data_IF_042683958070
#
_entry.id   IF_042683958070
#
_cell.length_a   1.000
_cell.length_b   1.000
_cell.length_c   1.000
_cell.angle_alpha   90.00
_cell.angle_beta   90.00
_cell.angle_gamma   90.00
#
_symmetry.space_group_name_H-M   'P 1'
#
loop_
_entity.id
_entity.type
_entity.pdbx_description
1 polymer ?
#
# COMPACT_ATOMS: atom_id res chain seq x y z
N UNK A 1 10.38 10.99 -20.20
CA UNK A 1 9.45 11.12 -21.21
C UNK A 1 10.16 9.31 -21.78
N UNK A 2 11.03 8.93 -21.49
CA UNK A 2 11.18 7.44 -22.30
C UNK A 2 10.43 6.19 -21.91
N UNK A 3 9.96 5.94 -20.26
CA UNK A 3 9.62 5.44 -19.28
C UNK A 3 8.13 5.69 -19.88
N UNK A 4 7.63 7.15 -19.89
CA UNK A 4 5.84 7.50 -20.55
C UNK A 4 5.57 6.74 -21.99
N UNK A 5 6.44 7.03 -22.87
CA UNK A 5 6.71 6.75 -24.39
C UNK A 5 6.51 5.67 -24.66
N UNK A 6 7.44 4.28 -23.59
CA UNK A 6 6.88 3.19 -23.71
C UNK A 6 5.45 2.62 -23.00
N UNK A 7 5.54 3.31 -21.99
CA UNK A 7 4.27 2.72 -21.06
C UNK A 7 2.95 3.07 -21.90
N UNK A 8 3.19 4.30 -22.24
CA UNK A 8 1.53 4.93 -23.35
C UNK A 8 1.62 4.42 -24.56
N UNK A 9 2.64 3.99 -24.88
CA UNK A 9 2.57 3.69 -26.94
C UNK A 9 2.76 4.90 -27.16
N UNK A 10 3.02 5.95 -27.24
CA UNK A 10 2.57 7.71 -27.30
C UNK A 10 4.04 8.60 -27.65
N UNK A 11 4.10 9.33 -28.39
CA UNK A 11 5.00 10.39 -28.09
C UNK A 11 4.18 11.33 -26.74
N UNK A 12 5.16 11.70 -25.69
CA UNK A 12 5.15 12.05 -24.89
C UNK A 12 5.89 13.54 -24.46
N UNK A 13 5.18 14.53 -24.61
CA UNK A 13 5.50 16.09 -24.37
C UNK A 13 5.40 16.45 -22.33
N UNK A 14 6.95 16.53 -22.56
CA UNK A 14 6.72 16.94 -20.96
C UNK A 14 6.89 18.70 -20.50
N UNK A 15 5.39 18.56 -19.46
CA UNK A 15 4.95 20.39 -19.71
C UNK A 15 4.61 20.51 -17.91
N UNK A 16 5.41 21.59 -17.22
CA UNK A 16 6.40 21.91 -17.88
C UNK A 16 8.19 21.53 -18.58
N UNK A 17 8.64 22.33 -19.01
CA UNK A 17 10.08 22.20 -19.64
C UNK A 17 10.67 21.85 -18.18
N UNK A 18 12.06 21.64 -17.71
CA UNK A 18 12.79 21.84 -16.92
C UNK A 18 12.88 22.78 -16.55
N UNK A 19 13.07 23.52 -15.39
CA UNK A 19 13.47 24.75 -14.61
C UNK A 19 14.94 25.00 -14.43
N UNK A 20 15.83 26.19 -14.29
CA UNK A 20 17.48 25.96 -14.45
C UNK A 20 17.42 25.71 -12.88
N UNK A 21 16.81 26.19 -12.06
CA UNK A 21 16.23 26.20 -11.00
C UNK A 21 15.45 25.04 -10.25
N UNK A 22 16.28 23.59 -9.49
CA UNK A 22 15.38 22.58 -8.86
C UNK A 22 14.40 23.02 -7.86
N UNK A 23 14.40 24.36 -6.87
CA UNK A 23 13.99 24.98 -6.18
C UNK A 23 12.53 25.65 -6.39
N UNK A 24 12.89 26.12 -7.76
CA UNK A 24 11.89 27.18 -8.10
C UNK A 24 11.65 26.12 -9.71
N UNK A 25 9.71 25.56 -9.84
CA UNK A 25 9.58 25.24 -10.91
C UNK A 25 8.24 26.32 -11.22
N UNK A 26 7.58 25.62 -12.49
CA UNK A 26 6.57 26.47 -12.58
C UNK A 26 4.95 26.38 -11.61
N UNK A 27 5.59 24.73 -11.28
CA UNK A 27 3.89 24.71 -10.60
C UNK A 27 4.23 24.84 -8.79
N UNK A 28 5.71 24.64 -8.73
CA UNK A 28 6.04 24.57 -7.06
C UNK A 28 7.30 25.19 -6.92
N UNK A 29 7.11 26.16 -5.81
CA UNK A 29 8.60 26.98 -5.57
C UNK A 29 8.67 26.38 -4.41
N UNK A 30 10.13 25.91 -3.83
CA UNK A 30 10.28 26.06 -2.10
C UNK A 30 10.37 27.19 -1.35
N UNK A 31 9.17 27.02 0.03
CA UNK A 31 9.10 28.17 0.84
C UNK A 31 10.34 28.03 1.38
N UNK A 32 10.87 28.94 1.90
CA UNK A 32 11.87 29.24 3.19
C UNK A 32 10.79 28.62 4.21
N UNK A 33 11.68 28.04 5.18
CA UNK A 33 11.00 27.71 6.55
C UNK A 33 10.79 29.45 7.58
N UNK A 34 9.86 29.71 7.78
CA UNK A 34 9.34 30.77 8.36
C UNK A 34 8.93 30.55 9.61
N UNK A 35 9.08 30.24 10.88
CA UNK A 35 8.01 29.95 11.71
C UNK A 35 7.17 31.43 12.63
N UNK A 36 7.90 32.29 12.42
CA UNK A 36 6.71 34.00 12.55
C UNK A 36 5.97 34.16 11.68
N UNK A 37 5.98 33.68 10.42
CA UNK A 37 4.97 34.18 9.24
C UNK A 37 4.39 32.23 9.27
N UNK A 38 4.31 31.58 10.14
CA UNK A 38 3.21 30.42 9.77
C UNK A 38 3.97 29.50 8.86
N UNK A 39 5.35 29.97 8.44
CA UNK A 39 5.86 28.82 7.05
C UNK A 39 6.70 27.93 8.02
N UNK A 40 5.77 26.71 8.29
CA UNK A 40 5.89 25.66 8.80
C UNK A 40 7.03 24.32 7.81
N UNK A 41 7.68 23.09 8.33
CA UNK A 41 8.70 22.03 7.94
C UNK A 41 8.83 20.89 8.70
N UNK A 42 9.51 19.84 8.39
CA UNK A 42 9.41 18.79 9.10
C UNK A 42 10.71 18.65 9.26
N UNK A 43 11.04 17.98 10.76
CA UNK A 43 12.41 18.34 10.88
C UNK A 43 12.62 16.37 10.84
N UNK A 44 13.75 16.10 10.57
CA UNK A 44 13.88 14.39 10.70
C UNK A 44 15.29 14.31 11.33
N UNK A 45 14.81 13.36 12.35
CA UNK A 45 15.65 12.98 13.77
C UNK A 45 16.32 11.33 13.43
N UNK A 46 17.58 10.93 13.00
CA UNK A 46 18.05 9.51 13.13
C UNK A 46 18.20 9.53 14.23
N UNK A 47 17.78 7.84 14.70
CA UNK A 47 18.47 7.24 15.65
C UNK A 47 18.84 5.98 15.67
N UNK A 48 20.02 5.52 15.63
CA UNK A 48 20.56 4.34 15.80
C UNK A 48 21.40 3.98 17.37
N UNK A 49 20.32 2.85 17.26
CA UNK A 49 20.59 2.03 18.80
C UNK A 49 22.04 2.11 18.85
N UNK A 50 22.54 1.93 19.75
CA UNK A 50 23.37 1.55 20.51
C UNK A 50 23.66 0.87 22.09
N UNK A 51 24.01 -0.04 22.47
CA UNK A 51 23.90 -0.99 23.56
C UNK A 51 22.81 -1.56 24.16
N UNK A 52 21.86 -1.39 22.45
CA UNK A 52 20.37 -1.47 22.92
C UNK A 52 19.70 -2.39 21.54
N UNK A 53 18.67 -3.80 22.26
CA UNK A 53 18.10 -3.98 20.62
C UNK A 53 17.75 -2.75 19.92
N UNK A 54 17.22 -3.43 18.70
CA UNK A 54 15.77 -2.49 18.03
C UNK A 54 14.62 -2.02 18.58
N UNK A 55 13.99 -3.53 19.14
CA UNK A 55 12.50 -3.94 20.10
C UNK A 55 12.88 -3.31 21.45
N UNK A 56 14.35 -2.53 22.29
CA UNK A 56 13.96 -2.09 23.04
C UNK A 56 14.10 -0.80 23.12
N UNK A 57 14.88 -0.03 22.37
CA UNK A 57 14.88 1.17 21.39
C UNK A 57 13.56 1.54 21.19
N UNK A 58 12.60 0.63 19.94
CA UNK A 58 11.24 1.29 20.26
C UNK A 58 10.46 1.60 20.90
N UNK A 59 10.20 0.35 22.07
CA UNK A 59 9.46 0.64 23.21
C UNK A 59 10.14 1.96 23.79
N UNK A 60 11.13 2.22 24.32
CA UNK A 60 12.00 3.58 24.72
C UNK A 60 11.27 4.50 24.04
N UNK A 61 11.65 4.78 22.78
CA UNK A 61 10.77 5.89 21.98
C UNK A 61 9.62 6.08 22.10
N UNK A 62 8.84 4.85 21.44
CA UNK A 62 7.45 5.20 21.75
C UNK A 62 7.02 5.85 22.82
N UNK A 63 7.47 5.02 24.33
CA UNK A 63 6.76 5.31 25.71
C UNK A 63 7.52 6.92 26.02
N UNK A 64 8.64 7.11 25.43
CA UNK A 64 9.35 8.83 25.53
C UNK A 64 8.32 10.02 25.14
N UNK A 65 8.05 9.82 23.70
CA UNK A 65 7.54 10.67 22.56
C UNK A 65 5.98 10.77 23.60
N UNK A 66 4.97 9.47 23.39
CA UNK A 66 3.82 9.76 24.15
C UNK A 66 3.54 10.01 25.28
N UNK A 67 4.35 10.28 26.22
CA UNK A 67 4.79 10.40 27.29
C UNK A 67 5.05 11.99 27.98
N UNK A 68 5.88 12.20 26.96
CA UNK A 68 6.43 13.87 27.11
C UNK A 68 5.32 14.78 26.43
N UNK A 69 4.87 14.67 25.21
CA UNK A 69 3.36 15.29 24.59
C UNK A 69 2.43 15.46 25.96
N UNK A 70 2.04 14.34 26.66
CA UNK A 70 1.34 14.16 27.60
C UNK A 70 1.65 15.52 28.93
N UNK A 71 2.94 15.50 29.02
CA UNK A 71 3.91 16.19 30.49
C UNK A 71 3.48 17.51 30.21
N UNK A 72 3.88 17.81 28.52
CA UNK A 72 4.48 19.24 28.50
C UNK A 72 3.25 19.98 29.09
N UNK A 73 3.60 21.37 29.27
CA UNK A 73 3.17 22.58 29.79
C UNK A 73 2.52 23.09 28.61
N UNK A 74 1.76 22.83 28.12
CA UNK A 74 0.87 23.62 26.70
C UNK A 74 -0.21 23.46 26.85
N UNK A 75 -0.88 24.39 25.43
CA UNK A 75 -2.62 24.38 25.37
C UNK A 75 -2.64 22.95 25.06
N UNK A 76 -3.88 22.74 25.07
CA UNK A 76 -4.90 21.59 24.83
C UNK A 76 -5.22 21.40 23.25
N UNK A 77 -5.00 22.53 22.32
CA UNK A 77 -5.02 22.50 20.95
C UNK A 77 -3.51 22.19 20.51
N UNK A 78 -3.00 22.69 21.28
CA UNK A 78 -1.20 22.37 21.07
C UNK A 78 -0.84 20.85 20.82
N UNK A 79 -1.60 20.39 22.17
CA UNK A 79 -1.29 19.13 22.63
C UNK A 79 -2.69 18.01 21.38
N UNK A 80 -3.23 18.23 21.03
CA UNK A 80 -4.15 17.89 19.94
C UNK A 80 -3.15 17.49 18.66
N UNK A 81 -2.49 18.54 18.30
CA UNK A 81 -1.45 18.48 17.04
C UNK A 81 -0.24 17.31 17.33
N UNK A 82 0.13 17.31 18.47
CA UNK A 82 0.91 16.58 18.73
C UNK A 82 0.65 15.06 19.10
N UNK A 83 -0.68 14.96 19.54
CA UNK A 83 -0.95 13.78 20.20
C UNK A 83 -1.28 12.22 19.83
N UNK A 84 -0.97 12.48 18.22
CA UNK A 84 -1.12 10.83 17.76
C UNK A 84 0.08 10.76 17.43
N UNK A 85 0.67 9.74 17.83
CA UNK A 85 2.37 8.59 17.23
C UNK A 85 1.69 8.27 15.86
N UNK A 86 1.89 8.76 15.04
CA UNK A 86 2.20 7.80 14.02
C UNK A 86 3.31 6.73 13.58
N UNK A 87 3.37 5.45 13.78
CA UNK A 87 4.31 4.47 13.83
C UNK A 87 4.77 3.77 12.40
N UNK A 88 5.61 3.77 11.16
CA UNK A 88 5.23 3.48 10.26
C UNK A 88 6.02 2.30 10.37
N UNK A 89 5.93 0.84 9.34
CA UNK A 89 6.61 -0.14 9.56
C UNK A 89 6.43 -0.33 8.08
N UNK A 90 7.91 -0.99 7.74
CA UNK A 90 7.92 -1.83 6.65
C UNK A 90 7.32 -3.11 6.36
N UNK A 91 6.75 -3.47 7.27
CA UNK A 91 5.88 -5.03 6.51
C UNK A 91 5.16 -4.95 7.51
N UNK A 92 4.45 -6.16 7.38
CA UNK A 92 2.78 -6.39 8.13
C UNK A 92 3.77 -7.31 9.62
N UNK A 93 4.27 -8.34 9.23
CA UNK A 93 4.58 -8.58 10.56
C UNK A 93 5.95 -8.11 11.78
N UNK A 94 6.64 -6.75 11.14
CA UNK A 94 6.96 -5.78 12.15
C UNK A 94 5.63 -5.34 12.78
N UNK A 95 5.15 -5.01 11.97
CA UNK A 95 3.78 -3.67 12.67
C UNK A 95 2.91 -4.91 13.17
N UNK A 96 2.70 -5.99 13.48
CA UNK A 96 1.98 -7.07 14.34
C UNK A 96 2.95 -7.48 15.49
N UNK A 97 4.06 -7.33 15.59
CA UNK A 97 4.91 -6.93 16.66
C UNK A 97 4.57 -6.02 17.32
N UNK A 98 4.85 -4.81 16.85
CA UNK A 98 4.78 -3.55 17.56
C UNK A 98 3.21 -3.34 17.68
N UNK A 99 2.38 -3.81 17.56
CA UNK A 99 1.21 -3.75 18.44
C UNK A 99 0.93 -4.07 19.69
N UNK A 100 1.18 -6.43 19.66
CA UNK A 100 1.50 -6.34 20.68
C UNK A 100 2.70 -5.53 22.24
N UNK A 101 3.35 -5.10 21.51
CA UNK A 101 4.60 -4.39 22.29
C UNK A 101 3.92 -2.66 22.58
N UNK A 102 3.24 -2.24 22.04
CA UNK A 102 2.68 -0.55 22.28
C UNK A 102 1.31 -1.40 23.74
N UNK A 103 0.72 -2.51 23.52
CA UNK A 103 -0.27 -2.93 24.50
C UNK A 103 0.11 -3.30 25.70
N UNK A 104 1.59 -4.19 25.99
CA UNK A 104 2.06 -4.80 26.84
C UNK A 104 3.21 -3.57 27.62
N UNK A 105 4.49 -3.55 26.50
CA UNK A 105 6.21 -2.78 27.24
C UNK A 105 6.05 -1.57 27.12
N UNK A 106 5.25 -0.51 25.99
CA UNK A 106 5.32 0.50 26.35
C UNK A 106 4.40 1.32 27.24
N UNK A 107 3.33 0.50 27.57
CA UNK A 107 2.34 1.14 28.85
C UNK A 107 3.25 0.76 29.99
N UNK A 108 3.66 -0.48 29.69
CA UNK A 108 4.57 -0.56 31.70
C UNK A 108 5.53 0.44 31.41
N UNK A 109 6.26 0.64 30.09
CA UNK A 109 7.41 1.79 30.41
C UNK A 109 6.99 3.17 30.49
N UNK A 110 5.76 3.40 29.97
CA UNK A 110 5.02 4.73 30.12
C UNK A 110 4.74 5.15 31.40
N UNK A 111 4.43 3.71 32.61
CA UNK A 111 3.88 3.91 33.60
C UNK A 111 5.62 3.92 34.89
N UNK A 112 6.61 3.15 34.36
CA UNK A 112 7.77 3.11 35.26
C UNK A 112 8.28 5.15 34.59
N UNK A 113 8.16 5.01 33.63
CA UNK A 113 8.57 6.33 33.59
C UNK A 113 8.22 7.42 34.28
N UNK A 114 6.55 7.75 34.32
CA UNK A 114 5.83 8.27 35.28
C UNK A 114 6.05 8.54 36.70
N UNK A 115 6.09 6.97 37.43
CA UNK A 115 6.55 7.04 38.67
C UNK A 115 8.08 7.52 38.75
N UNK A 116 8.91 7.04 37.71
CA UNK A 116 10.13 8.12 38.31
C UNK A 116 10.68 9.07 38.27
N UNK A 117 9.70 10.11 37.64
CA UNK A 117 9.27 11.29 37.29
C UNK A 117 8.77 12.70 37.89
N UNK A 118 8.03 11.42 39.12
CA UNK A 118 6.84 12.15 39.64
C UNK A 118 6.03 12.37 39.07
N UNK A 119 5.37 12.32 37.53
CA UNK A 119 4.23 13.17 36.70
C UNK A 119 2.90 12.00 36.77
N UNK A 120 2.07 12.57 36.07
CA UNK A 120 0.75 11.67 35.42
C UNK A 120 1.24 11.30 34.61
N UNK A 121 0.50 9.66 34.74
CA UNK A 121 0.86 9.10 33.33
C UNK A 121 -0.10 9.49 32.01
N UNK A 122 -0.05 8.84 30.78
CA UNK A 122 -0.58 9.21 30.23
C UNK A 122 -1.11 7.63 29.52
N UNK A 123 -2.21 8.14 29.53
CA UNK A 123 -3.71 6.58 29.45
C UNK A 123 -3.13 6.35 27.30
N UNK A 124 -2.69 4.82 27.34
CA UNK A 124 -3.35 4.43 25.72
C UNK A 124 -4.05 3.33 25.74
N UNK A 125 -5.05 3.36 25.26
CA UNK A 125 -6.69 2.49 25.31
C UNK A 125 -6.07 1.90 24.36
N UNK A 126 -5.92 1.65 23.00
CA UNK A 126 -5.46 0.73 22.15
C UNK A 126 -4.63 1.17 20.99
N UNK A 127 -4.12 0.70 20.09
CA UNK A 127 -3.12 1.57 19.02
C UNK A 127 -4.27 1.14 17.70
N UNK A 128 -4.40 2.40 17.01
CA UNK A 128 -5.13 2.13 15.77
C UNK A 128 -4.13 1.68 14.69
N UNK A 129 -4.90 1.02 13.80
CA UNK A 129 -4.56 0.45 12.44
C UNK A 129 -4.75 0.78 11.11
N UNK A 130 -3.50 1.29 10.22
CA UNK A 130 -4.22 1.59 8.86
C UNK A 130 -3.00 0.59 7.72
N UNK A 131 -3.61 -0.73 7.56
CA UNK A 131 -2.84 -1.54 6.74
C UNK A 131 -3.82 -1.94 5.78
N UNK A 132 -3.17 -3.29 4.92
CA UNK A 132 -4.16 -4.05 4.28
C UNK A 132 -5.17 -4.97 4.73
N UNK A 133 -4.24 -5.46 6.04
CA UNK A 133 -4.75 -6.49 6.20
C UNK A 133 -6.21 -6.20 7.52
N UNK A 134 -6.67 -4.59 7.24
CA UNK A 134 -7.94 -4.58 8.38
C UNK A 134 -9.44 -4.37 6.95
N UNK A 135 -10.46 -4.44 7.12
CA UNK A 135 -11.32 -3.82 6.49
C UNK A 135 -11.97 -2.84 6.53
N UNK A 136 -12.50 -3.09 5.03
CA UNK A 136 -12.59 -1.58 4.77
C UNK A 136 -13.56 -0.64 5.81
N UNK A 137 -14.66 -1.25 6.63
CA UNK A 137 -15.05 -0.53 7.54
C UNK A 137 -14.66 0.21 8.78
N UNK A 138 -13.33 -0.65 9.00
CA UNK A 138 -12.63 -0.86 10.19
C UNK A 138 -11.26 0.22 9.55
N UNK A 139 -11.29 0.73 8.47
CA UNK A 139 -10.31 1.52 8.14
C UNK A 139 -11.18 2.79 7.95
N UNK A 140 -12.12 2.63 7.52
CA UNK A 140 -13.39 3.91 7.34
C UNK A 140 -13.77 4.85 9.35
N UNK A 141 -13.69 4.06 9.96
CA UNK A 141 -13.65 3.93 11.37
C UNK A 141 -12.62 4.45 11.81
N UNK A 142 -11.76 3.72 11.85
CA UNK A 142 -10.19 4.62 11.61
C UNK A 142 -9.81 6.25 11.57
N UNK A 143 -10.59 6.06 10.16
CA UNK A 143 -10.05 7.26 9.69
C UNK A 143 -10.89 8.37 10.36
N UNK A 144 -12.78 8.33 10.50
CA UNK A 144 -13.34 9.13 10.93
C UNK A 144 -12.93 9.47 12.38
N UNK A 145 -11.98 8.08 13.22
CA UNK A 145 -11.66 8.74 14.41
C UNK A 145 -10.35 9.68 14.29
N UNK A 146 -9.33 9.65 13.40
CA UNK A 146 -8.82 10.35 13.29
C UNK A 146 -8.81 11.88 12.91
N UNK A 147 -10.23 11.89 11.77
CA UNK A 147 -10.67 13.58 11.63
C UNK A 147 -11.51 13.92 12.43
N UNK A 148 -11.84 13.53 13.19
CA UNK A 148 -13.28 13.82 14.51
C UNK A 148 -13.44 13.95 15.49
N UNK A 149 -12.27 13.13 16.22
CA UNK A 149 -11.98 13.08 17.76
C UNK A 149 -10.82 13.50 18.35
N UNK A 150 -10.76 14.92 18.16
CA UNK A 150 -9.40 15.59 18.94
C UNK A 150 -8.81 15.15 20.14
N UNK A 151 -8.16 15.22 20.69
CA UNK A 151 -7.88 15.28 22.34
C UNK A 151 -8.21 16.91 22.87
N UNK A 152 -9.49 16.83 23.65
CA UNK A 152 -9.87 17.59 24.27
C UNK A 152 -10.75 17.12 25.84
N UNK A 153 -10.38 18.31 26.44
CA UNK A 153 -11.11 18.34 28.26
C UNK A 153 -12.60 17.60 27.47
N UNK A 154 -13.48 18.39 26.91
CA UNK A 154 -14.76 17.81 26.60
C UNK A 154 -15.11 16.34 26.33
N UNK A 155 -13.86 16.21 25.50
CA UNK A 155 -13.76 14.39 24.44
C UNK A 155 -13.76 13.39 25.66
N UNK A 156 -12.70 13.73 26.73
CA UNK A 156 -11.88 12.97 27.40
C UNK A 156 -13.85 12.71 28.76
N UNK A 157 -14.05 13.75 28.92
CA UNK A 157 -14.99 14.22 29.98
C UNK A 157 -16.82 13.05 29.40
N UNK A 158 -16.48 13.51 28.39
CA UNK A 158 -17.84 12.40 26.98
C UNK A 158 -16.86 10.78 26.66
N UNK A 159 -16.11 10.51 27.08
CA UNK A 159 -15.29 9.12 26.94
C UNK A 159 -15.25 9.00 25.89
N UNK A 160 -14.77 10.10 24.79
CA UNK A 160 -14.33 10.40 22.94
C UNK A 160 -13.05 10.28 23.68
N UNK A 161 -12.12 9.47 23.15
CA UNK A 161 -10.68 9.22 23.22
C UNK A 161 -9.94 9.40 21.51
N UNK A 162 -9.12 10.55 21.92
CA UNK A 162 -8.18 10.89 20.57
C UNK A 162 -7.58 9.17 20.24
N UNK A 163 -7.09 9.36 19.21
CA UNK A 163 -5.77 8.14 18.75
C UNK A 163 -4.91 8.23 19.25
N UNK A 164 -4.53 7.53 19.88
CA UNK A 164 -2.61 7.78 20.61
C UNK A 164 -1.69 7.63 19.83
N UNK A 165 -1.91 5.94 18.99
CA UNK A 165 -1.07 5.87 18.89
C UNK A 165 -1.66 5.09 17.57
N UNK A 166 -0.88 5.32 16.42
CA UNK A 166 -1.61 4.73 14.72
C UNK A 166 -0.88 4.28 14.44
N UNK A 167 -0.42 2.89 14.10
CA UNK A 167 -0.04 1.85 13.27
C UNK A 167 -0.07 1.84 11.50
N UNK A 168 1.24 1.85 10.77
CA UNK A 168 0.60 2.12 9.74
C UNK A 168 2.05 1.32 8.62
N UNK A 169 1.63 0.65 7.63
CA UNK A 169 2.64 0.42 6.80
C UNK A 169 1.94 1.15 5.14
N UNK A 170 2.92 0.95 4.16
CA UNK A 170 2.66 1.80 2.82
C UNK A 170 1.32 2.44 2.69
N UNK A 171 -0.11 1.89 3.31
CA UNK A 171 -1.56 2.63 3.16
C UNK A 171 -1.64 4.17 3.29
N UNK A 172 -0.75 4.22 4.81
CA UNK A 172 -0.52 6.13 5.00
C UNK A 172 -0.11 6.65 4.38
N UNK A 173 0.63 6.34 2.94
CA UNK A 173 1.02 6.99 1.82
C UNK A 173 -0.26 7.60 1.11
N UNK A 174 -0.95 6.26 0.97
CA UNK A 174 -2.28 6.52 -0.31
C UNK A 174 -3.37 7.34 0.36
N UNK A 175 -3.45 8.36 -0.14
CA UNK A 175 -5.10 9.02 0.38
C UNK A 175 -5.30 9.57 1.35
N UNK A 176 -4.71 9.66 2.81
CA UNK A 176 -4.88 9.91 3.98
C UNK A 176 -4.39 11.50 4.27
N UNK A 177 -5.20 12.25 3.79
CA UNK A 177 -4.94 13.79 4.63
C UNK A 177 -5.41 13.99 6.04
N UNK A 178 -4.86 13.70 7.04
CA UNK A 178 -5.11 13.99 8.03
C UNK A 178 -4.55 15.64 8.78
N UNK A 179 -4.78 16.31 8.75
CA UNK A 179 -4.01 17.24 9.16
C UNK A 179 -3.14 17.40 10.67
N UNK A 180 -4.07 16.67 11.70
CA UNK A 180 -3.75 16.61 12.74
C UNK A 180 -2.27 15.54 13.23
N UNK A 181 -2.04 15.09 12.16
CA UNK A 181 -1.02 14.33 12.10
C UNK A 181 0.49 14.82 12.23
N UNK A 182 1.07 15.18 13.20
CA UNK A 182 2.62 15.76 12.95
C UNK A 182 3.80 15.29 13.73
N UNK A 183 3.59 14.20 14.35
CA UNK A 183 4.45 13.34 15.13
C UNK A 183 4.88 11.76 14.47
N UNK A 184 5.96 11.10 13.43
CA UNK A 184 5.72 10.23 13.43
C UNK A 184 7.15 9.51 13.97
N UNK A 185 7.13 8.41 13.72
CA UNK A 185 8.40 7.17 14.03
C UNK A 185 8.36 6.42 13.06
N UNK A 186 9.20 6.20 11.99
CA UNK A 186 9.91 5.53 11.17
C UNK A 186 10.83 4.03 12.05
N UNK A 187 10.28 3.04 11.52
CA UNK A 187 10.98 2.11 12.07
C UNK A 187 11.57 1.15 10.80
N UNK A 188 13.02 1.51 10.60
CA UNK A 188 13.75 1.31 9.46
C UNK A 188 13.45 1.90 8.74
N UNK A 189 14.37 1.99 7.76
CA UNK A 189 14.45 2.64 6.10
C UNK A 189 13.69 2.09 5.23
N UNK A 190 12.31 2.71 4.96
CA UNK A 190 11.56 2.21 3.25
C UNK A 190 12.92 2.06 2.83
N UNK A 191 12.46 0.87 2.06
CA UNK A 191 12.81 0.20 0.85
C UNK A 191 12.94 1.22 -0.52
N UNK A 192 12.09 1.57 -0.97
CA UNK A 192 12.30 3.17 -2.04
C UNK A 192 12.07 4.46 -1.45
N UNK A 193 13.26 5.51 -1.66
CA UNK A 193 13.21 6.55 -1.71
C UNK A 193 12.25 7.42 -2.21
N UNK A 194 10.77 7.02 -2.93
CA UNK A 194 9.51 7.63 -2.79
C UNK A 194 8.58 7.10 -2.08
N UNK A 195 9.21 5.73 -1.47
CA UNK A 195 7.87 5.71 0.01
C UNK A 195 8.43 6.31 1.31
N UNK A 196 9.65 6.39 1.35
CA UNK A 196 10.38 7.14 2.26
C UNK A 196 9.61 9.06 2.36
N UNK A 197 9.17 9.35 0.93
CA UNK A 197 9.43 10.80 1.06
C UNK A 197 7.65 10.57 1.04
N UNK A 198 7.00 9.91 0.60
CA UNK A 198 5.86 9.55 0.43
C UNK A 198 4.81 9.54 2.15
N UNK A 199 5.49 8.50 2.69
CA UNK A 199 5.00 8.41 3.90
C UNK A 199 5.26 9.44 4.76
N UNK A 200 6.58 10.09 4.97
CA UNK A 200 7.35 10.44 5.69
C UNK A 200 6.01 12.18 5.71
N UNK A 201 6.11 12.83 4.33
CA UNK A 201 4.69 13.64 4.01
C UNK A 201 3.58 13.79 4.24
N UNK A 202 3.28 12.73 5.22
CA UNK A 202 1.79 12.54 5.99
C UNK A 202 1.91 13.44 7.17
N UNK A 203 2.91 13.54 7.93
CA UNK A 203 3.15 14.39 9.06
C UNK A 203 3.54 16.21 8.56
N UNK A 204 3.18 16.90 9.44
CA UNK A 204 3.51 18.32 9.42
C UNK A 204 3.19 19.03 8.49
N UNK A 205 2.18 18.67 7.61
CA UNK A 205 0.89 19.52 6.77
C UNK A 205 0.25 20.97 6.89
N UNK A 206 -0.03 20.57 7.95
CA UNK A 206 -0.43 22.42 8.58
C UNK A 206 0.18 22.85 9.99
N UNK A 207 1.10 22.01 10.64
CA UNK A 207 1.70 22.10 11.67
C UNK A 207 2.98 21.76 11.29
N UNK A 208 4.29 22.22 12.20
CA UNK A 208 5.54 21.49 12.50
C UNK A 208 5.98 20.15 12.65
N UNK A 209 6.04 19.52 11.88
CA UNK A 209 6.07 18.22 12.31
C UNK A 209 7.86 17.20 12.10
N UNK A 210 7.88 16.56 12.79
CA UNK A 210 8.81 15.63 13.27
C UNK A 210 8.87 14.50 13.19
N UNK A 211 10.21 13.73 12.39
CA UNK A 211 10.01 12.35 11.75
C UNK A 211 11.04 12.16 12.55
N UNK A 212 11.24 11.17 13.39
CA UNK A 212 11.71 10.15 13.81
C UNK A 212 12.30 8.98 13.41
N UNK A 213 13.46 8.53 12.72
CA UNK A 213 13.85 7.25 11.96
C UNK A 213 14.58 6.62 12.79
N UNK A 214 14.22 5.73 13.41
CA UNK A 214 14.69 4.32 14.14
C UNK A 214 15.37 3.77 13.21
N UNK A 215 16.55 3.62 13.28
CA UNK A 215 17.43 2.34 11.89
C UNK A 215 18.16 1.72 13.07
N UNK A 216 18.64 0.27 12.65
CA UNK A 216 18.59 -0.95 12.54
C UNK A 216 20.46 -1.52 12.64
N UNK A 217 20.77 -0.95 13.85
CA UNK A 217 22.53 -1.28 13.46
C UNK A 217 22.83 -2.75 12.87
N UNK A 218 21.62 -3.66 13.10
CA UNK A 218 22.43 -4.93 12.07
C UNK A 218 22.12 -5.14 10.76
N UNK A 219 21.46 -3.96 10.21
CA UNK A 219 21.61 -3.82 8.74
C UNK A 219 22.31 -2.72 7.63
N UNK A 220 22.98 -3.75 7.13
CA UNK A 220 23.82 -2.30 6.12
C UNK A 220 23.43 -1.43 5.70
N UNK A 221 22.47 -1.39 5.23
CA UNK A 221 21.24 -0.37 4.55
C UNK A 221 20.77 0.62 5.46
N UNK A 222 20.41 0.31 6.19
CA UNK A 222 19.91 1.18 7.87
C UNK A 222 21.52 1.73 8.19
N UNK A 223 22.70 1.27 8.33
CA UNK A 223 23.52 1.98 8.92
C UNK A 223 23.82 2.85 7.73
N UNK A 224 24.29 2.30 6.22
CA UNK A 224 24.27 3.19 5.29
C UNK A 224 23.75 4.63 5.65
N UNK A 225 22.43 4.53 5.24
CA UNK A 225 21.20 5.75 5.34
C UNK A 225 21.88 6.62 6.69
N UNK A 226 21.77 5.91 8.16
CA UNK A 226 22.56 6.87 8.88
C UNK A 226 23.95 7.63 8.98
N UNK A 227 24.30 7.05 8.73
CA UNK A 227 25.58 7.23 8.48
C UNK A 227 25.85 8.31 7.34
N UNK A 228 25.14 8.65 6.54
CA UNK A 228 25.20 9.86 5.59
C UNK A 228 23.67 10.41 5.65
N UNK A 229 23.42 10.41 6.99
CA UNK A 229 21.91 11.15 7.49
C UNK A 229 21.48 12.21 6.68
N UNK A 230 22.54 13.37 7.02
CA UNK A 230 22.03 14.81 6.37
C UNK A 230 22.85 15.17 5.00
N UNK A 231 23.64 14.46 4.62
CA UNK A 231 23.08 14.94 2.99
C UNK A 231 22.34 13.67 1.92
N UNK A 232 21.65 12.80 2.69
CA UNK A 232 20.82 12.34 2.15
C UNK A 232 19.65 13.09 2.55
N UNK A 233 19.38 14.07 3.45
CA UNK A 233 18.02 14.43 3.70
C UNK A 233 18.18 16.41 3.14
N UNK A 234 19.20 16.66 2.52
CA UNK A 234 19.35 17.37 1.84
C UNK A 234 19.27 17.82 0.19
N UNK A 235 18.91 16.29 -0.07
CA UNK A 235 18.55 16.07 -1.44
C UNK A 235 18.22 15.04 -1.70
N UNK A 236 17.34 14.34 -0.93
CA UNK A 236 16.79 13.02 -0.75
C UNK A 236 15.99 13.04 -2.54
N UNK A 237 15.46 13.88 -3.05
CA UNK A 237 14.91 13.94 -4.49
C UNK A 237 15.37 13.50 -5.15
N UNK A 238 17.01 13.27 -5.17
CA UNK A 238 18.33 13.60 -6.16
C UNK A 238 18.39 11.53 -5.75
N UNK A 239 18.00 10.88 -4.84
CA UNK A 239 18.46 9.71 -4.48
C UNK A 239 16.80 8.93 -4.67
N UNK A 240 15.69 9.35 -5.33
CA UNK A 240 14.56 8.57 -5.99
C UNK A 240 15.08 7.56 -6.61
N UNK A 241 14.60 6.75 -6.73
CA UNK A 241 14.93 5.29 -8.08
C UNK A 241 14.14 5.13 -9.11
N UNK A 242 14.76 5.08 -10.47
CA UNK A 242 13.71 5.00 -11.49
C UNK A 242 12.97 3.52 -11.34
N UNK A 243 11.74 3.83 -11.67
CA UNK A 243 11.18 2.64 -11.52
C UNK A 243 10.78 1.98 -13.03
N UNK A 244 10.97 0.96 -13.33
CA UNK A 244 10.25 0.57 -14.55
C UNK A 244 8.92 -0.07 -14.90
N UNK A 245 8.80 0.26 -16.17
CA UNK A 245 7.10 -0.13 -16.12
C UNK A 245 7.16 -1.32 -17.63
N UNK A 246 6.78 -2.09 -17.14
CA UNK A 246 7.39 -3.57 -18.07
C UNK A 246 5.28 -4.13 -18.07
N UNK A 247 4.56 -3.43 -18.40
CA UNK A 247 3.46 -3.63 -18.72
C UNK A 247 2.50 -5.38 -19.31
N UNK A 248 3.84 -5.47 -19.99
CA UNK A 248 3.21 -7.10 -20.55
C UNK A 248 4.58 -8.16 -20.09
N UNK A 249 5.62 -7.70 -19.26
CA UNK A 249 6.20 -8.79 -18.68
C UNK A 249 5.10 -9.70 -18.18
N UNK A 250 5.59 -11.30 -18.42
CA UNK A 250 5.08 -12.38 -17.67
C UNK A 250 4.28 -12.33 -16.35
N UNK A 251 5.14 -11.67 -15.70
CA UNK A 251 4.73 -11.39 -13.98
C UNK A 251 3.14 -10.76 -13.98
N UNK A 252 3.19 -9.82 -14.87
CA UNK A 252 2.46 -8.38 -15.27
C UNK A 252 1.14 -9.39 -15.88
N UNK A 253 1.15 -10.30 -16.77
CA UNK A 253 0.11 -10.88 -17.92
C UNK A 253 -0.48 -11.72 -16.85
N UNK A 254 0.38 -13.14 -16.00
CA UNK A 254 -0.41 -13.64 -15.23
C UNK A 254 -1.29 -13.59 -14.06
N UNK A 255 -1.16 -11.90 -13.69
CA UNK A 255 -1.80 -11.04 -12.56
C UNK A 255 -3.14 -10.73 -13.40
N UNK A 256 -2.65 -9.66 -14.92
CA UNK A 256 -3.52 -9.25 -14.86
C UNK A 256 -4.56 -8.94 -16.09
N UNK A 257 -3.80 -10.00 -16.98
CA UNK A 257 -4.45 -10.05 -18.29
C UNK A 257 -5.41 -10.42 -18.50
N UNK A 258 -6.23 -11.53 -18.05
CA UNK A 258 -7.23 -12.32 -18.08
C UNK A 258 -8.10 -11.23 -17.25
N UNK A 259 -8.38 -10.20 -16.94
CA UNK A 259 -9.07 -9.45 -16.15
C UNK A 259 -9.08 -8.57 -17.10
N UNK A 260 -8.07 -7.71 -17.70
CA UNK A 260 -8.26 -6.84 -18.89
C UNK A 260 -9.48 -7.31 -20.06
N UNK A 261 -8.62 -8.46 -20.42
CA UNK A 261 -9.62 -9.33 -21.80
C UNK A 261 -10.78 -9.64 -21.01
N UNK A 262 -11.42 -9.81 -19.89
CA UNK A 262 -13.00 -9.86 -19.53
C UNK A 262 -13.55 -9.04 -19.50
N UNK A 263 -12.76 -7.43 -18.91
CA UNK A 263 -13.63 -5.96 -19.02
C UNK A 263 -13.27 -5.47 -20.37
N UNK A 264 -12.79 -5.60 -21.41
CA UNK A 264 -12.78 -5.40 -22.70
C UNK A 264 -13.89 -6.08 -23.71
N UNK A 265 -14.14 -7.33 -23.41
CA UNK A 265 -15.02 -8.12 -23.81
C UNK A 265 -16.36 -7.79 -23.48
N UNK A 266 -16.25 -7.46 -22.27
CA UNK A 266 -17.59 -7.24 -21.66
C UNK A 266 -18.17 -5.88 -21.84
N UNK A 267 -17.55 -5.01 -21.80
CA UNK A 267 -17.94 -3.44 -22.42
C UNK A 267 -18.27 -3.58 -24.03
N UNK A 268 -17.74 -3.79 -24.93
CA UNK A 268 -17.95 -4.05 -26.13
C UNK A 268 -19.40 -5.57 -26.52
N UNK A 269 -19.49 -6.29 -25.51
CA UNK A 269 -20.38 -7.01 -25.92
C UNK A 269 -22.13 -7.04 -24.73
N UNK A 270 -21.29 -6.12 -24.24
CA UNK A 270 -22.95 -5.39 -23.54
C UNK A 270 -22.91 -6.30 -22.21
N UNK A 271 -22.24 -7.28 -21.67
CA UNK A 271 -22.56 -8.49 -20.67
C UNK A 271 -21.98 -7.69 -19.02
N UNK A 272 -23.66 -7.34 -18.74
CA UNK A 272 -23.26 -6.16 -17.60
C UNK A 272 -23.42 -6.90 -16.32
N UNK A 273 -24.06 -7.73 -16.16
CA UNK A 273 -24.46 -8.09 -14.99
C UNK A 273 -23.33 -9.19 -14.51
N UNK A 274 -23.48 -9.55 -13.28
CA UNK A 274 -22.39 -10.50 -12.80
C UNK A 274 -22.57 -12.00 -13.02
N UNK A 275 -23.53 -12.44 -13.77
CA UNK A 275 -23.98 -13.48 -13.93
C UNK A 275 -24.10 -13.87 -15.47
N UNK A 276 -23.85 -12.89 -16.26
CA UNK A 276 -23.73 -12.81 -17.67
C UNK A 276 -22.36 -13.10 -18.06
N UNK A 277 -21.64 -13.96 -16.97
CA UNK A 277 -20.50 -14.69 -18.04
C UNK A 277 -20.55 -16.04 -18.37
N UNK A 278 -21.98 -16.22 -18.00
CA UNK A 278 -22.40 -17.69 -18.42
C UNK A 278 -22.94 -17.61 -19.81
N UNK A 279 -23.34 -16.37 -20.91
CA UNK A 279 -24.26 -16.00 -21.72
C UNK A 279 -22.65 -15.97 -22.93
N UNK A 280 -21.23 -16.04 -22.53
CA UNK A 280 -19.90 -15.55 -23.47
C UNK A 280 -20.43 -17.65 -24.40
N UNK A 281 -19.75 -17.42 -25.75
CA UNK A 281 -19.96 -17.96 -26.86
C UNK A 281 -18.75 -17.35 -27.23
N UNK A 282 -17.64 -18.20 -27.62
CA UNK A 282 -16.10 -18.24 -28.21
C UNK A 282 -16.40 -18.22 -29.39
N UNK A 283 -17.25 -18.61 -30.50
CA UNK A 283 -17.40 -18.98 -32.17
C UNK A 283 -18.45 -17.32 -32.12
N UNK A 284 -19.50 -16.92 -31.43
CA UNK A 284 -20.03 -16.13 -31.74
C UNK A 284 -19.31 -14.79 -31.65
N UNK A 285 -18.56 -14.64 -30.49
CA UNK A 285 -17.28 -13.35 -30.47
C UNK A 285 -16.59 -13.57 -31.06
N UNK A 286 -16.02 -14.58 -32.07
CA UNK A 286 -14.67 -14.62 -32.39
C UNK A 286 -14.31 -13.39 -33.24
N UNK A 287 -15.17 -12.52 -33.87
CA UNK A 287 -14.62 -10.99 -34.54
C UNK A 287 -14.07 -10.07 -33.37
N UNK A 288 -14.92 -10.19 -32.20
CA UNK A 288 -14.74 -8.95 -31.45
C UNK A 288 -13.12 -9.70 -30.40
N UNK A 289 -13.10 -11.12 -30.34
CA UNK A 289 -11.93 -11.51 -29.70
C UNK A 289 -10.70 -11.65 -30.10
N UNK A 290 -11.04 -11.63 -32.18
CA UNK A 290 -9.74 -11.11 -32.80
C UNK A 290 -9.34 -9.37 -32.91
N UNK A 291 -10.54 -8.96 -32.94
CA UNK A 291 -9.94 -7.10 -32.44
C UNK A 291 -9.63 -6.72 -31.41
N UNK A 292 -9.62 -7.72 -29.92
CA UNK A 292 -9.39 -7.43 -28.71
C UNK A 292 -7.72 -7.83 -29.10
N UNK A 293 -7.46 -9.22 -30.02
CA UNK A 293 -6.21 -9.84 -29.76
C UNK A 293 -5.15 -8.49 -30.81
N UNK A 294 -5.85 -8.00 -31.49
CA UNK A 294 -5.01 -7.71 -32.57
C UNK A 294 -4.87 -6.03 -31.50
N UNK A 295 -5.58 -5.33 -31.16
CA UNK A 295 -5.46 -4.44 -30.52
C UNK A 295 -4.10 -4.95 -29.13
N UNK A 296 -4.07 -5.35 -28.35
CA UNK A 296 -3.23 -5.87 -27.32
C UNK A 296 -2.06 -6.13 -28.15
N UNK A 297 -2.36 -6.83 -29.13
CA UNK A 297 -0.55 -7.46 -29.96
C UNK A 297 0.04 -5.94 -30.71
N UNK A 298 -0.74 -5.11 -31.57
CA UNK A 298 -0.29 -3.92 -31.59
C UNK A 298 0.23 -2.91 -30.27
N UNK A 299 -0.12 -3.36 -29.50
CA UNK A 299 0.27 -2.70 -28.64
C UNK A 299 1.57 -2.83 -27.60
N UNK A 300 1.91 -4.39 -27.55
CA UNK A 300 3.32 -4.90 -27.23
C UNK A 300 4.24 -4.55 -28.45
N UNK A 301 3.62 -4.59 -29.63
CA UNK A 301 4.79 -4.42 -30.55
C UNK A 301 5.21 -2.96 -30.76
N UNK A 302 4.40 -2.05 -30.52
CA UNK A 302 4.42 -0.55 -30.47
C UNK A 302 5.45 -0.81 -29.19
N UNK A 303 5.31 -0.95 -27.71
CA UNK A 303 6.08 -0.87 -27.38
C UNK A 303 7.43 -1.81 -27.21
N UNK A 304 7.48 -2.64 -27.97
CA UNK A 304 8.96 -3.42 -28.16
C UNK A 304 9.86 -2.49 -29.41
N UNK A 305 9.18 -1.92 -30.10
CA UNK A 305 9.62 -0.74 -31.06
C UNK A 305 9.92 0.14 -30.09
N UNK A 306 9.49 1.14 -29.55
CA UNK A 306 9.58 2.17 -28.62
C UNK A 306 10.70 1.83 -27.67
N UNK A 307 11.04 1.02 -27.07
CA UNK A 307 11.94 0.19 -25.92
C UNK A 307 13.47 -0.16 -26.79
N UNK A 308 13.49 0.34 -28.36
CA UNK A 308 14.69 -0.30 -28.56
C UNK A 308 15.23 -1.45 -28.53
N UNK A 309 14.25 -2.94 -28.31
CA UNK A 309 15.24 -3.74 -28.09
C UNK A 309 15.33 -3.90 -26.39
N UNK A 310 15.04 -3.31 -25.46
CA UNK A 310 15.33 -3.16 -24.30
C UNK A 310 14.23 -3.92 -23.57
N UNK A 311 12.54 -3.91 -23.83
CA UNK A 311 11.72 -4.87 -23.98
C UNK A 311 11.41 -5.75 -24.69
N UNK A 312 11.15 -6.73 -24.48
CA UNK A 312 11.27 -8.00 -25.95
C UNK A 312 10.43 -9.34 -25.38
N UNK A 313 8.91 -8.23 -24.95
CA UNK A 313 7.82 -9.29 -24.69
C UNK A 313 7.81 -10.28 -25.66
N UNK A 314 7.56 -11.26 -25.74
CA UNK A 314 7.04 -12.15 -26.95
C UNK A 314 6.05 -12.35 -27.79
N UNK A 315 5.48 -11.87 -28.33
CA UNK A 315 3.60 -11.02 -29.30
C UNK A 315 3.05 -12.78 -29.32
N UNK A 316 3.56 -13.64 -29.59
CA UNK A 316 3.35 -15.24 -29.83
C UNK A 316 2.73 -15.88 -28.43
N UNK A 317 3.69 -15.57 -27.59
CA UNK A 317 3.41 -15.87 -25.71
C UNK A 317 2.16 -15.12 -25.56
N UNK A 318 1.99 -14.27 -25.71
CA UNK A 318 0.78 -13.18 -25.35
C UNK A 318 -0.25 -13.77 -26.55
N UNK A 319 -0.14 -13.86 -27.81
CA UNK A 319 -1.44 -14.55 -28.27
C UNK A 319 -2.04 -15.75 -27.58
N UNK A 320 -1.04 -16.95 -27.38
CA UNK A 320 -1.71 -17.93 -26.71
C UNK A 320 -2.12 -18.10 -25.45
N UNK A 321 -1.41 -16.92 -24.78
CA UNK A 321 -2.29 -16.48 -23.70
C UNK A 321 -3.89 -16.20 -23.72
N UNK A 322 -4.11 -15.39 -24.69
CA UNK A 322 -5.15 -14.75 -24.84
C UNK A 322 -6.02 -16.07 -25.35
N UNK A 323 -5.58 -16.83 -26.48
CA UNK A 323 -6.40 -17.82 -26.77
C UNK A 323 -7.02 -18.92 -25.44
N UNK A 324 -5.58 -18.98 -24.70
CA UNK A 324 -5.77 -20.30 -23.84
C UNK A 324 -7.21 -19.67 -22.73
N UNK A 325 -7.17 -18.21 -22.84
CA UNK A 325 -7.98 -17.21 -22.09
C UNK A 325 -9.46 -17.77 -21.91
N UNK A 326 -9.53 -17.25 -23.51
CA UNK A 326 -11.13 -17.52 -23.83
C UNK A 326 -11.45 -18.91 -24.05
N UNK A 327 -10.55 -19.96 -24.50
CA UNK A 327 -10.93 -21.45 -24.51
C UNK A 327 -11.28 -21.75 -22.74
N UNK A 328 -10.56 -21.25 -21.76
CA UNK A 328 -10.89 -21.89 -20.76
C UNK A 328 -12.27 -21.37 -20.26
N UNK A 329 -12.64 -19.92 -20.63
CA UNK A 329 -13.84 -19.17 -20.02
C UNK A 329 -15.19 -20.03 -20.56
N UNK A 330 -14.81 -20.55 -22.22
CA UNK A 330 -15.42 -21.28 -22.91
C UNK A 330 -16.27 -22.36 -22.24
N UNK A 331 -14.86 -23.47 -21.83
CA UNK A 331 -15.09 -24.53 -21.11
C UNK A 331 -15.82 -24.44 -19.59
N UNK A 332 -15.60 -22.94 -19.27
CA UNK A 332 -16.34 -23.26 -17.99
C UNK A 332 -17.79 -23.01 -17.92
N UNK A 333 -18.05 -22.58 -19.20
CA UNK A 333 -19.60 -22.36 -19.64
C UNK A 333 -19.94 -23.69 -20.06
N UNK A 334 -19.22 -24.53 -20.62
CA UNK A 334 -19.88 -25.64 -21.48
C UNK A 334 -19.93 -26.62 -19.93
N UNK A 335 -18.69 -26.46 -19.14
CA UNK A 335 -18.81 -27.08 -17.75
C UNK A 335 -20.40 -27.12 -16.85
N UNK A 336 -20.86 -25.71 -16.53
CA UNK A 336 -21.94 -25.46 -16.32
C UNK A 336 -23.15 -25.67 -16.64
N UNK A 337 -23.12 -25.89 -18.29
CA UNK A 337 -24.66 -26.48 -18.96
C UNK A 337 -24.61 -27.66 -18.94
N UNK A 338 -23.39 -28.61 -18.78
CA UNK A 338 -23.41 -30.21 -18.96
C UNK A 338 -24.14 -30.72 -17.88
N UNK A 339 -24.05 -30.13 -16.58
CA UNK A 339 -24.34 -30.65 -15.33
C UNK A 339 -25.66 -30.66 -14.75
N UNK A 340 -26.41 -30.67 -15.69
CA UNK A 340 -28.01 -30.77 -15.80
C UNK A 340 -28.87 -30.16 -14.45
N UNK A 341 -28.25 -29.59 -13.53
CA UNK A 341 -28.78 -28.55 -12.41
C UNK A 341 -27.73 -27.28 -12.89
N UNK A 342 -28.47 -26.40 -13.40
CA UNK A 342 -27.79 -24.61 -14.22
C UNK A 342 -27.31 -24.05 -13.16
N UNK A 343 -25.81 -24.69 -13.13
CA UNK A 343 -24.86 -23.68 -12.59
C UNK A 343 -24.70 -22.39 -12.99
N UNK A 344 -24.85 -21.42 -12.64
CA UNK A 344 -24.63 -20.19 -13.04
C UNK A 344 -22.92 -19.69 -13.03
N UNK A 345 -22.34 -19.17 -14.09
CA UNK A 345 -21.34 -18.90 -14.24
C UNK A 345 -20.95 -17.01 -13.59
N UNK A 346 -20.32 -16.82 -12.86
CA UNK A 346 -20.50 -15.03 -12.53
C UNK A 346 -18.82 -15.13 -12.74
N UNK A 347 -18.67 -13.39 -13.25
CA UNK A 347 -17.72 -13.15 -13.27
C UNK A 347 -17.00 -13.03 -12.03
N UNK A 348 -17.44 -12.58 -11.00
CA UNK A 348 -17.01 -12.88 -9.56
C UNK A 348 -16.78 -11.36 -8.98
N UNK A 349 -17.55 -10.71 -9.68
CA UNK A 349 -18.19 -9.20 -8.92
C UNK A 349 -18.46 -9.14 -7.68
N UNK A 350 -19.24 -10.26 -7.13
CA UNK A 350 -20.06 -10.56 -5.44
C UNK A 350 -19.33 -11.56 -4.93
N UNK A 351 -18.42 -12.28 -5.70
CA UNK A 351 -17.44 -13.62 -5.07
C UNK A 351 -16.09 -13.54 -5.11
N UNK A 352 -15.57 -12.11 -4.81
CA UNK A 352 -14.56 -12.18 -5.18
C UNK A 352 -13.49 -12.36 -4.10
N UNK A 353 -14.09 -12.63 -2.80
CA UNK A 353 -13.35 -13.44 -1.84
C UNK A 353 -13.92 -14.83 -1.75
N UNK A 354 -15.07 -15.22 -1.61
CA UNK A 354 -15.86 -16.14 -1.21
C UNK A 354 -16.21 -16.91 -1.74
N UNK A 355 -16.35 -18.09 -2.53
CA UNK A 355 -17.07 -18.60 -3.87
C UNK A 355 -18.33 -18.41 -3.29
N UNK A 356 -19.10 -18.85 -4.69
CA UNK A 356 -20.29 -18.61 -4.97
C UNK A 356 -21.10 -20.01 -4.23
N UNK A 357 -22.59 -19.68 -3.49
CA UNK A 357 -23.14 -20.78 -2.48
C UNK A 357 -23.52 -22.32 -4.01
N UNK A 358 -23.31 -23.54 -3.67
CA UNK A 358 -23.70 -24.58 -3.76
C UNK A 358 -24.57 -24.36 -5.34
N UNK A 359 -24.11 -24.56 -6.51
CA UNK A 359 -24.45 -24.75 -7.84
C UNK A 359 -24.03 -23.14 -8.53
N UNK A 360 -22.89 -22.43 -8.06
CA UNK A 360 -22.75 -21.31 -8.62
C UNK A 360 -20.55 -22.04 -8.47
N UNK A 361 -20.56 -21.15 -10.04
CA UNK A 361 -18.93 -20.71 -10.81
C UNK A 361 -18.21 -19.00 -10.73
N UNK A 362 -16.98 -19.23 -10.50
CA UNK A 362 -16.54 -17.56 -10.40
C UNK A 362 -15.59 -17.68 -11.89
N UNK A 363 -15.23 -16.55 -12.54
CA UNK A 363 -14.56 -16.87 -13.35
C UNK A 363 -13.20 -16.04 -13.15
N UNK A 364 -13.58 -15.20 -12.24
CA UNK A 364 -12.60 -14.90 -11.98
C UNK A 364 -12.37 -14.59 -9.87
N UNK A 365 -11.37 -14.09 -9.41
CA UNK A 365 -11.43 -14.34 -7.81
C UNK A 365 -10.20 -13.61 -7.05
N UNK A 366 -10.60 -12.78 -6.31
CA UNK A 366 -9.57 -12.05 -5.46
C UNK A 366 -7.86 -13.05 -5.65
N UNK A 367 -6.85 -12.51 -5.98
CA UNK A 367 -5.39 -13.06 -5.34
C UNK A 367 -5.61 -13.59 -4.26
N UNK A 368 -5.23 -14.86 -3.92
CA UNK A 368 -5.05 -15.48 -2.69
C UNK A 368 -6.42 -15.32 -1.46
N UNK A 369 -7.50 -15.43 -2.38
CA UNK A 369 -8.91 -15.53 -1.66
C UNK A 369 -8.79 -17.07 -1.33
N UNK A 370 -10.27 -17.43 -0.80
CA UNK A 370 -10.10 -18.61 0.26
C UNK A 370 -10.76 -19.11 -0.72
N UNK A 371 -10.40 -20.75 -1.16
CA UNK A 371 -11.37 -21.09 -2.40
C UNK A 371 -10.63 -22.35 -2.81
N UNK A 372 -11.02 -23.49 -3.48
CA UNK A 372 -10.49 -24.46 -3.93
C UNK A 372 -10.68 -24.72 -5.95
N UNK A 373 -11.73 -23.25 -5.87
CA UNK A 373 -12.56 -22.96 -7.20
C UNK A 373 -11.34 -23.02 -8.27
N UNK A 374 -11.78 -23.55 -9.75
CA UNK A 374 -10.67 -22.95 -10.45
C UNK A 374 -10.71 -21.87 -11.22
N UNK A 375 -11.45 -20.99 -10.57
CA UNK A 375 -11.46 -19.43 -10.85
C UNK A 375 -9.90 -19.03 -10.94
N UNK A 376 -9.72 -17.78 -12.24
CA UNK A 376 -8.72 -17.26 -12.56
C UNK A 376 -8.39 -15.94 -11.00
N UNK A 377 -7.05 -16.16 -10.61
CA UNK A 377 -6.47 -15.14 -9.35
C UNK A 377 -5.93 -13.75 -10.17
N UNK A 378 -7.03 -12.59 -9.68
CA UNK A 378 -6.99 -11.53 -9.83
C UNK A 378 -6.65 -10.45 -8.94
N UNK A 379 -6.03 -9.29 -9.54
CA UNK A 379 -6.05 -8.45 -8.35
C UNK A 379 -7.52 -7.39 -8.62
N UNK A 380 -7.28 -7.08 -7.21
CA UNK A 380 -8.40 -5.81 -6.91
C UNK A 380 -8.47 -4.76 -6.94
N UNK A 381 -7.23 -4.32 -6.76
CA UNK A 381 -6.08 -3.23 -6.27
C UNK A 381 -5.22 -2.89 -6.86
N UNK A 382 -5.09 -1.77 -7.65
CA UNK A 382 -3.63 -1.42 -8.37
C UNK A 382 -2.55 -0.53 -7.91
N UNK A 383 -2.59 -0.69 -5.93
CA UNK A 383 -1.65 -0.45 -5.14
C UNK A 383 -1.09 -2.02 -5.01
N UNK A 384 0.46 -1.99 -4.75
CA UNK A 384 1.35 -2.71 -4.43
C UNK A 384 1.01 -3.37 -3.00
N UNK A 385 -0.19 -3.87 -2.90
CA UNK A 385 -0.60 -4.82 -1.58
C UNK A 385 0.27 -5.72 -1.01
N UNK A 386 0.90 -5.54 0.05
CA UNK A 386 1.87 -6.47 0.77
C UNK A 386 0.72 -7.72 0.57
N UNK A 387 1.11 -8.87 -0.16
CA UNK A 387 0.33 -10.03 -0.67
C UNK A 387 0.80 -11.21 0.80
N UNK A 388 0.29 -11.84 1.82
CA UNK A 388 0.50 -13.02 1.97
C UNK A 388 0.49 -14.33 1.43
N UNK A 389 1.79 -14.77 0.81
CA UNK A 389 2.15 -15.77 0.47
C UNK A 389 1.85 -16.94 1.09
N UNK A 390 0.71 -17.70 0.09
CA UNK A 390 0.13 -18.91 1.05
C UNK A 390 1.48 -20.24 0.97
N UNK A 391 1.98 -20.84 1.50
CA UNK A 391 3.14 -21.83 1.25
C UNK A 391 2.75 -22.86 1.67
N UNK A 392 2.57 -23.61 0.79
CA UNK A 392 2.32 -25.20 0.66
C UNK A 392 3.15 -26.00 1.34
N UNK A 393 3.21 -26.76 1.98
CA UNK A 393 4.49 -27.37 2.96
C UNK A 393 4.15 -28.99 2.06
N UNK A 394 4.64 -29.58 1.49
CA UNK A 394 4.67 -30.41 0.77
C UNK A 394 5.48 -31.84 1.70
N UNK A 395 5.30 -32.41 2.64
CA UNK A 395 5.49 -33.32 3.43
C UNK A 395 5.97 -34.26 2.61
N UNK A 396 6.46 -34.90 2.00
CA UNK A 396 7.43 -35.99 1.19
C UNK A 396 7.37 -37.13 2.43
N UNK A 397 6.28 -37.91 2.87
CA UNK A 397 6.88 -38.97 4.01
C UNK A 397 7.41 -40.17 3.09
N UNK A 398 8.34 -40.72 3.70
CA UNK A 398 9.42 -41.58 3.26
C UNK A 398 8.24 -42.56 3.43
N UNK A 399 7.47 -43.54 2.33
CA UNK A 399 6.65 -44.68 2.79
C UNK A 399 7.82 -45.78 2.59
N UNK A 400 8.93 -46.35 3.60
CA UNK A 400 9.49 -47.36 3.44
C UNK A 400 10.51 -47.40 4.83
N UNK A 401 9.71 -47.59 5.82
CA UNK A 401 10.29 -48.92 7.21
C UNK A 401 9.13 -49.80 6.82
#
# INVERSE_FOLDING_TARGET
KEQCSVLYNREVVQFPAPGLDAEDSFFAKESMIDYAKGVYGRKYVGIMPSGKTKAMTEIRLMAALLQKVFTYDISDEVKDKLWTLTVYFNSLKDLGKASTLVDDDVKDFIIRTANRMFTGRRLIVSADELTSRISTTELNETLDKLEKIEYSAANIAAKRYASSVLLATNMISVGIDVARLNVMMMVGQPKLTSEYIQASSRVGRSYPGVVFVQYDATKNRDRSHYERFRSYHESFYRFVEPTGATPFSRPARERALHSVLTAMLRQKVGLREDKDAIDFDKEYFADIITEIEKFIVERVDGINTRSGGEVSDKVDDIRSEIEEFFDTWQKYVDECNEEGNAKTLYFGRRYMVTPPAEGGRRLLRQYNSQGKDVALDTLTSMRNVDASVQGNIVIWGDDNV
#
